data_IF_357954233029
#
_entry.id   IF_357954233029
#
_cell.length_a   1.000
_cell.length_b   1.000
_cell.length_c   1.000
_cell.angle_alpha   90.00
_cell.angle_beta   90.00
_cell.angle_gamma   90.00
#
_symmetry.space_group_name_H-M   'P 1'
#
loop_
_entity.id
_entity.type
_entity.pdbx_description
1 polymer ?
#
# COMPACT_ATOMS: atom_id res chain seq x y z
N UNK A 1 -14.16 11.42 17.59
CA UNK A 1 -14.15 10.21 17.75
C UNK A 1 -12.97 9.65 16.13
N UNK A 2 -11.51 9.60 16.95
CA UNK A 2 -11.10 9.80 14.87
C UNK A 2 -10.45 8.02 15.22
N UNK A 3 -11.17 7.09 14.78
CA UNK A 3 -10.84 5.88 14.46
C UNK A 3 -9.24 5.75 13.41
N UNK A 4 -8.60 4.98 14.15
CA UNK A 4 -7.39 4.61 13.45
C UNK A 4 -7.67 3.99 12.33
N UNK A 5 -7.12 4.78 11.31
CA UNK A 5 -7.53 4.36 10.15
C UNK A 5 -6.82 3.07 9.58
N UNK A 6 -5.44 2.59 10.06
CA UNK A 6 -4.70 1.60 10.26
C UNK A 6 -4.20 1.43 11.86
N UNK A 7 -3.59 -0.15 11.50
CA UNK A 7 -3.33 -0.52 12.98
C UNK A 7 -2.16 -1.25 12.32
N UNK A 8 -0.65 -0.36 12.86
CA UNK A 8 0.80 -0.90 12.82
C UNK A 8 1.84 -1.62 13.73
N UNK A 9 2.01 -2.68 13.06
CA UNK A 9 3.14 -3.64 13.60
C UNK A 9 4.64 -3.44 13.15
N UNK A 10 5.65 -3.67 14.23
CA UNK A 10 6.84 -2.89 13.04
C UNK A 10 7.61 -4.40 13.68
N UNK A 11 8.12 -4.74 12.87
CA UNK A 11 9.18 -6.39 13.05
C UNK A 11 10.72 -6.06 12.26
N UNK A 12 11.58 -6.47 13.56
CA UNK A 12 13.53 -6.20 12.55
C UNK A 12 12.80 -7.30 11.27
N UNK A 13 13.91 -6.45 10.16
CA UNK A 13 13.77 -7.07 8.92
C UNK A 13 14.27 -8.55 8.59
N UNK A 14 15.57 -8.92 9.83
CA UNK A 14 15.68 -10.46 10.17
C UNK A 14 14.98 -11.20 10.20
N UNK A 15 13.46 -10.86 10.94
CA UNK A 15 12.45 -12.10 11.22
C UNK A 15 11.50 -12.13 10.25
N UNK A 16 11.44 -13.75 9.69
CA UNK A 16 10.38 -14.29 9.02
C UNK A 16 9.13 -14.00 9.88
N UNK A 17 8.17 -13.19 9.56
CA UNK A 17 6.99 -12.94 10.12
C UNK A 17 6.08 -14.03 9.84
N UNK A 18 5.11 -14.71 11.36
CA UNK A 18 3.90 -15.60 10.98
C UNK A 18 2.86 -14.66 10.98
N UNK A 19 2.09 -15.19 9.89
CA UNK A 19 0.52 -14.66 9.68
C UNK A 19 -0.41 -15.41 9.87
N UNK A 20 -1.92 -14.91 10.47
CA UNK A 20 -2.47 -15.99 10.75
C UNK A 20 -3.21 -16.51 9.52
N UNK A 21 -3.96 -17.42 10.06
CA UNK A 21 -4.36 -18.58 9.08
C UNK A 21 -5.70 -18.24 8.58
N UNK A 22 -5.28 -16.70 8.20
CA UNK A 22 -7.18 -16.06 7.67
C UNK A 22 -6.49 -14.89 6.51
N UNK A 23 -7.11 -15.02 5.57
CA UNK A 23 -7.15 -14.21 4.40
C UNK A 23 -6.95 -12.74 4.57
N UNK A 24 -6.14 -12.32 4.37
CA UNK A 24 -5.76 -10.93 4.50
C UNK A 24 -6.13 -9.81 4.08
N UNK A 25 -7.55 -9.91 3.26
CA UNK A 25 -8.43 -8.94 2.63
C UNK A 25 -9.74 -9.38 3.22
N UNK A 26 -10.29 -10.62 3.34
CA UNK A 26 -11.73 -11.00 3.73
C UNK A 26 -11.55 -11.79 4.82
N UNK A 27 -10.58 -11.88 5.41
CA UNK A 27 -10.45 -12.78 6.80
C UNK A 27 -11.34 -14.38 6.78
N UNK A 28 -11.75 -14.49 5.86
CA UNK A 28 -12.06 -16.09 5.50
C UNK A 28 -11.03 -17.22 5.84
N UNK A 29 -11.17 -18.45 5.90
CA UNK A 29 -9.75 -19.37 5.24
C UNK A 29 -9.69 -18.75 4.21
N UNK A 30 -7.99 -18.63 3.96
CA UNK A 30 -7.67 -19.09 2.86
C UNK A 30 -6.95 -20.18 2.15
N UNK A 31 -7.44 -20.21 0.67
CA UNK A 31 -7.06 -21.36 -0.34
C UNK A 31 -6.07 -21.16 -1.04
N UNK A 32 -5.29 -20.18 -0.93
CA UNK A 32 -4.28 -20.05 -1.30
C UNK A 32 -3.22 -18.65 -0.57
N UNK A 33 -1.97 -18.04 -1.02
CA UNK A 33 -1.17 -17.45 -0.74
C UNK A 33 -0.09 -16.21 -1.55
N UNK A 34 0.12 -15.62 -1.38
CA UNK A 34 0.42 -14.30 -2.40
C UNK A 34 2.43 -13.82 -1.37
N UNK A 35 3.08 -13.76 -2.72
CA UNK A 35 4.54 -13.06 -1.86
C UNK A 35 4.46 -11.48 -2.37
N UNK A 36 4.63 -10.83 -0.94
CA UNK A 36 4.66 -9.57 -1.00
C UNK A 36 6.46 -8.98 -1.15
N UNK A 37 6.63 -7.96 -1.81
CA UNK A 37 8.00 -7.44 -1.31
C UNK A 37 7.60 -6.23 -0.63
N UNK A 38 8.94 -6.46 -0.03
CA UNK A 38 8.95 -5.30 1.22
C UNK A 38 9.37 -4.48 0.61
N UNK A 39 8.17 -3.05 0.63
CA UNK A 39 8.39 -2.01 -0.21
C UNK A 39 9.43 -0.88 0.70
N UNK A 40 10.90 -0.68 -0.21
CA UNK A 40 11.37 0.52 0.59
C UNK A 40 10.52 1.75 0.44
N UNK A 41 10.86 2.79 1.33
CA UNK A 41 10.53 4.24 0.98
C UNK A 41 10.99 4.94 -0.01
N UNK A 42 12.22 4.63 -0.33
CA UNK A 42 12.76 5.22 -1.77
C UNK A 42 11.61 5.17 -3.16
N UNK A 43 11.38 6.39 -3.06
CA UNK A 43 10.06 6.76 -4.45
C UNK A 43 11.51 6.19 -5.69
N UNK A 44 12.00 5.99 -5.69
CA UNK A 44 13.10 6.08 -7.23
C UNK A 44 12.89 4.09 -7.06
N UNK A 45 12.89 3.28 -5.75
CA UNK A 45 13.02 1.71 -5.35
C UNK A 45 11.02 1.28 -5.83
N UNK A 46 10.15 2.48 -5.77
CA UNK A 46 9.01 2.18 -6.20
C UNK A 46 9.34 2.37 -7.25
N UNK A 47 9.83 3.02 -8.20
CA UNK A 47 9.50 3.11 -10.17
C UNK A 47 10.42 2.25 -10.50
N UNK A 48 11.95 1.72 -10.03
CA UNK A 48 12.17 0.31 -10.56
C UNK A 48 11.58 -1.03 -9.53
N UNK A 49 10.54 -1.25 -9.16
CA UNK A 49 10.33 -2.47 -8.41
C UNK A 49 10.27 -3.26 -9.41
N UNK A 50 9.59 -3.10 -10.44
CA UNK A 50 9.35 -4.46 -11.69
C UNK A 50 10.80 -4.80 -11.89
N UNK A 51 12.04 -4.43 -12.08
CA UNK A 51 13.23 -4.46 -11.97
C UNK A 51 13.94 -4.93 -11.08
N UNK A 52 13.91 -4.72 -9.90
CA UNK A 52 13.82 -5.05 -9.02
C UNK A 52 13.03 -6.52 -7.91
N UNK A 53 12.32 -6.66 -9.28
CA UNK A 53 11.51 -8.26 -8.55
C UNK A 53 12.84 -9.47 -9.37
N UNK A 54 13.12 -8.64 -10.21
CA UNK A 54 14.70 -10.12 -10.83
C UNK A 54 15.59 -10.27 -9.98
N UNK A 55 16.09 -9.42 -8.64
CA UNK A 55 17.04 -9.25 -8.15
C UNK A 55 17.12 -9.67 -6.46
N UNK A 56 16.03 -10.83 -6.20
CA UNK A 56 15.83 -11.82 -5.20
C UNK A 56 15.93 -10.57 -3.84
N UNK A 57 15.02 -9.56 -3.73
CA UNK A 57 14.71 -8.84 -2.77
C UNK A 57 13.62 -9.58 -1.76
N UNK A 58 13.71 -10.13 -0.37
CA UNK A 58 13.19 -10.12 0.74
C UNK A 58 11.50 -10.12 0.32
N UNK A 59 11.19 -11.52 0.24
CA UNK A 59 9.62 -11.94 -0.30
C UNK A 59 9.38 -12.42 1.24
N UNK A 60 8.01 -12.13 1.42
CA UNK A 60 7.08 -12.26 2.46
C UNK A 60 5.81 -13.07 2.22
N UNK A 61 5.91 -13.88 2.37
CA UNK A 61 4.35 -15.03 1.88
C UNK A 61 3.10 -15.00 2.87
N UNK A 62 1.81 -14.11 2.39
CA UNK A 62 1.07 -14.10 2.69
C UNK A 62 -0.23 -14.66 2.44
N UNK A 63 -1.35 -14.81 3.40
CA UNK A 63 -2.52 -15.81 3.17
C UNK A 63 -3.26 -15.17 2.47
N UNK A 64 -3.93 -15.36 1.32
CA UNK A 64 -4.56 -14.93 0.85
C UNK A 64 -5.90 -15.34 -0.21
N UNK A 65 -6.71 -15.08 -0.30
CA UNK A 65 -8.19 -16.13 -0.98
C UNK A 65 -7.45 -15.90 -2.37
N UNK A 66 -7.92 -17.02 -3.61
CA UNK A 66 -8.12 -16.88 -5.16
C UNK A 66 -8.43 -15.53 -5.58
N UNK A 67 -9.85 -15.52 -5.43
CA UNK A 67 -10.56 -14.31 -5.48
C UNK A 67 -10.49 -13.18 -4.59
N UNK A 68 -9.54 -13.17 -3.66
CA UNK A 68 -9.19 -11.87 -3.51
C UNK A 68 -7.68 -11.02 -3.92
N UNK A 69 -6.92 -11.83 -4.40
CA UNK A 69 -5.81 -11.85 -5.15
C UNK A 69 -5.99 -10.21 -6.57
N UNK A 70 -6.92 -10.67 -7.13
CA UNK A 70 -6.98 -9.64 -8.13
C UNK A 70 -7.00 -8.17 -7.10
N UNK A 71 -8.17 -7.95 -6.38
CA UNK A 71 -7.99 -7.18 -5.54
C UNK A 71 -6.70 -6.43 -4.88
N UNK A 72 -6.65 -7.32 -4.38
CA UNK A 72 -5.17 -7.15 -3.85
C UNK A 72 -3.98 -6.78 -4.57
N UNK A 73 -3.95 -6.90 -6.17
CA UNK A 73 -2.57 -6.60 -6.73
C UNK A 73 -3.11 -5.17 -7.41
N UNK A 74 -4.57 -4.92 -7.85
CA UNK A 74 -5.22 -4.02 -8.30
C UNK A 74 -5.11 -2.79 -7.03
N UNK A 75 -5.27 -2.91 -5.89
CA UNK A 75 -4.93 -2.44 -5.33
C UNK A 75 -3.05 -1.55 -5.17
N UNK A 76 -2.52 -2.69 -5.18
CA UNK A 76 -1.25 -1.97 -4.60
C UNK A 76 -0.21 -1.47 -6.12
N UNK A 77 -0.77 -2.04 -7.54
CA UNK A 77 -0.02 -1.42 -8.69
C UNK A 77 -1.23 -0.67 -9.14
N UNK A 78 -2.20 -1.39 -9.40
CA UNK A 78 -3.44 -0.59 -10.84
C UNK A 78 -3.65 1.03 -10.35
N UNK A 79 -3.68 1.28 -8.80
CA UNK A 79 -3.64 2.26 -8.40
C UNK A 79 -2.01 2.97 -8.99
N UNK A 80 -1.37 3.41 -8.60
CA UNK A 80 -0.18 4.18 -9.30
C UNK A 80 -0.12 4.15 -10.87
N UNK A 81 -0.46 2.84 -11.45
CA UNK A 81 -0.80 2.99 -12.92
C UNK A 81 -1.76 3.47 -13.45
N UNK A 82 -2.58 3.55 -13.01
CA UNK A 82 -4.07 3.95 -13.39
C UNK A 82 -3.93 5.72 -13.13
N UNK A 83 -3.23 5.82 -12.32
CA UNK A 83 -2.78 7.53 -11.91
C UNK A 83 -2.12 8.36 -12.65
N UNK A 84 -1.01 7.48 -13.14
CA UNK A 84 0.21 7.67 -13.88
C UNK A 84 -0.74 7.66 -15.59
N UNK A 85 -1.64 6.32 -15.73
CA UNK A 85 -1.78 6.45 -17.29
C UNK A 85 -3.00 7.52 -16.94
N UNK A 86 -3.91 7.90 -16.77
CA UNK A 86 -4.72 9.23 -16.40
C UNK A 86 -3.63 10.67 -16.45
N UNK A 87 -2.90 11.14 -15.73
CA UNK A 87 -1.94 11.65 -15.78
C UNK A 87 -1.47 12.01 -17.24
N UNK A 88 -0.77 10.88 -17.71
CA UNK A 88 0.04 11.25 -18.91
C UNK A 88 -0.98 11.24 -20.28
N UNK A 89 -2.14 10.47 -20.47
CA UNK A 89 -3.34 10.66 -21.51
C UNK A 89 -3.77 12.19 -21.03
N UNK A 90 -4.21 12.72 -19.88
CA UNK A 90 -4.62 14.25 -19.67
C UNK A 90 -3.59 15.26 -20.58
N UNK A 91 -2.37 14.84 -20.27
CA UNK A 91 -1.36 16.01 -20.52
C UNK A 91 -1.04 15.37 -22.07
N UNK A 92 -1.29 14.40 -22.15
CA UNK A 92 -1.08 13.96 -23.71
C UNK A 92 -1.81 14.93 -24.92
N UNK A 93 -3.00 14.75 -24.15
CA UNK A 93 -3.94 15.66 -25.34
C UNK A 93 -4.16 16.92 -25.01
N UNK A 94 -4.07 17.60 -23.45
CA UNK A 94 -3.84 19.10 -23.41
C UNK A 94 -2.87 19.21 -23.93
N UNK A 95 -1.55 18.92 -24.39
CA UNK A 95 -0.37 19.64 -24.77
C UNK A 95 -0.22 20.13 -25.79
N UNK A 96 -0.83 19.55 -26.89
CA UNK A 96 -0.57 21.19 -28.17
C UNK A 96 -1.96 22.21 -27.89
N UNK A 97 -2.72 22.49 -27.30
CA UNK A 97 -3.69 23.70 -26.84
C UNK A 97 -2.75 24.38 -26.03
N UNK A 98 -1.55 23.92 -25.28
CA UNK A 98 -1.01 25.14 -24.76
C UNK A 98 0.39 25.38 -25.37
N UNK A 99 0.24 25.19 -26.64
CA UNK A 99 1.78 25.62 -27.82
C UNK A 99 1.87 27.18 -27.77
N UNK A 100 1.00 28.05 -28.28
CA UNK A 100 1.47 29.44 -28.17
C UNK A 100 1.49 30.02 -26.58
N UNK A 101 1.55 29.26 -25.37
CA UNK A 101 1.80 30.41 -24.01
C UNK A 101 3.08 30.08 -23.87
N UNK A 102 3.17 31.44 -23.16
CA UNK A 102 4.76 31.54 -22.27
C UNK A 102 4.76 30.24 -21.13
N UNK A 103 6.33 29.69 -21.22
CA UNK A 103 6.85 28.86 -21.04
C UNK A 103 6.53 28.59 -19.24
N UNK A 104 6.13 29.51 -18.17
CA UNK A 104 6.11 29.63 -16.92
C UNK A 104 4.42 28.99 -17.19
N UNK A 105 3.61 29.84 -17.79
CA UNK A 105 2.01 29.81 -18.04
C UNK A 105 1.58 28.92 -18.20
N UNK A 106 2.36 27.82 -19.18
CA UNK A 106 1.85 26.53 -19.74
C UNK A 106 2.46 25.74 -18.55
N UNK A 107 3.32 25.56 -18.11
CA UNK A 107 4.36 24.23 -17.20
C UNK A 107 2.54 24.36 -15.81
N UNK A 108 2.57 25.82 -15.63
CA UNK A 108 1.43 26.03 -14.12
C UNK A 108 0.34 25.05 -14.85
N UNK A 109 -0.31 25.69 -16.19
CA UNK A 109 -1.55 25.70 -16.66
C UNK A 109 -1.90 23.39 -16.64
N UNK A 110 -0.69 23.20 -17.47
CA UNK A 110 -0.30 21.56 -17.18
C UNK A 110 -0.23 20.86 -15.75
N UNK A 111 0.60 21.37 -14.92
CA UNK A 111 0.06 21.08 -13.57
C UNK A 111 -1.09 20.98 -12.63
N UNK A 112 -1.65 22.10 -13.02
CA UNK A 112 -3.11 22.49 -12.32
C UNK A 112 -4.05 21.20 -13.44
N UNK A 113 -3.73 21.04 -14.27
CA UNK A 113 -4.73 20.24 -15.12
C UNK A 113 -4.11 18.66 -14.89
N UNK A 114 -3.08 18.46 -14.74
CA UNK A 114 -2.92 17.06 -13.83
C UNK A 114 -3.17 17.07 -12.72
N UNK A 115 -3.29 17.90 -11.47
CA UNK A 115 -4.22 17.92 -10.12
C UNK A 115 -5.29 17.33 -10.36
N UNK A 116 -5.90 18.23 -11.14
CA UNK A 116 -7.16 17.88 -11.16
C UNK A 116 -7.91 16.93 -11.81
N UNK A 117 -7.29 16.34 -13.00
CA UNK A 117 -7.46 15.08 -13.33
C UNK A 117 -7.15 13.70 -12.70
N UNK A 118 -6.25 13.97 -11.58
CA UNK A 118 -5.85 12.91 -10.53
C UNK A 118 -7.08 12.74 -9.44
N UNK A 119 -7.35 13.90 -9.24
CA UNK A 119 -8.61 14.23 -7.89
C UNK A 119 -9.26 13.30 -7.82
N UNK A 120 -10.00 12.88 -8.65
CA UNK A 120 -11.18 11.65 -8.28
C UNK A 120 -10.16 10.70 -8.07
N UNK A 121 -9.23 10.22 -8.57
CA UNK A 121 -8.69 9.21 -8.02
C UNK A 121 -8.14 9.31 -6.79
N UNK A 122 -7.38 10.45 -6.25
CA UNK A 122 -7.20 10.60 -4.82
C UNK A 122 -8.40 10.71 -3.91
N UNK A 123 -9.59 11.26 -4.51
CA UNK A 123 -10.90 10.82 -3.57
C UNK A 123 -11.19 9.61 -3.25
N UNK A 124 -11.19 8.54 -4.19
CA UNK A 124 -11.24 6.77 -4.35
C UNK A 124 -9.99 6.34 -3.29
N UNK A 125 -8.91 7.13 -2.91
CA UNK A 125 -8.29 6.41 -2.49
C UNK A 125 -8.21 6.62 -0.88
N UNK A 126 -9.35 7.62 -0.58
CA UNK A 126 -9.11 7.60 0.80
C UNK A 126 -10.47 7.29 1.20
N UNK A 127 -11.89 7.07 0.19
CA UNK A 127 -12.72 5.97 0.15
C UNK A 127 -12.55 4.49 0.78
N UNK A 128 -11.34 4.73 -0.07
CA UNK A 128 -11.19 2.66 -0.20
C UNK A 128 -9.32 2.50 0.30
N UNK A 129 -9.49 2.24 1.76
CA UNK A 129 -8.16 1.84 2.14
C UNK A 129 -7.79 0.48 1.68
N UNK A 130 -5.87 0.50 1.72
CA UNK A 130 -5.96 -0.20 1.43
C UNK A 130 -5.93 -1.95 2.67
N UNK A 131 -6.29 -2.27 1.87
CA UNK A 131 -6.27 -3.57 3.09
C UNK A 131 -5.02 -4.02 3.92
N UNK A 132 -3.81 -3.92 3.34
CA UNK A 132 -2.84 -4.20 4.18
C UNK A 132 -1.47 -3.42 3.02
N UNK A 133 -0.53 -3.17 3.89
CA UNK A 133 0.78 -2.32 3.26
C UNK A 133 1.63 -2.49 4.09
N UNK A 134 2.87 -2.86 3.42
CA UNK A 134 4.18 -2.93 4.30
C UNK A 134 5.67 -1.83 3.65
N UNK A 135 6.03 -1.28 4.98
CA UNK A 135 6.81 -0.50 4.57
C UNK A 135 7.83 -0.80 5.50
N UNK A 136 9.20 -0.92 4.48
CA UNK A 136 10.85 -1.35 5.21
C UNK A 136 11.29 0.01 5.32
N UNK A 137 12.22 0.16 6.54
CA UNK A 137 12.49 1.53 6.88
C UNK A 137 14.02 0.79 8.00
N UNK A 138 15.28 1.44 8.15
CA UNK A 138 15.95 1.29 8.97
C UNK A 138 16.15 0.27 9.45
N UNK A 139 16.15 -0.88 9.33
CA UNK A 139 16.26 -2.07 9.75
C UNK A 139 15.35 -3.23 9.97
N UNK A 140 14.14 -2.45 9.82
CA UNK A 140 13.01 -2.47 10.48
C UNK A 140 11.98 -2.88 9.20
N UNK A 141 10.61 -3.40 9.78
CA UNK A 141 9.32 -3.76 8.36
C UNK A 141 8.31 -3.62 9.59
N UNK A 142 7.67 -2.15 8.86
CA UNK A 142 6.64 -1.61 9.44
C UNK A 142 5.03 -2.82 9.00
N UNK A 143 4.26 -3.27 9.25
CA UNK A 143 3.03 -4.08 8.84
C UNK A 143 1.61 -3.31 8.86
N UNK A 144 1.00 -2.84 7.89
CA UNK A 144 0.12 -1.97 8.02
C UNK A 144 -1.15 -2.74 8.24
N UNK A 145 -2.22 -2.78 8.60
CA UNK A 145 -3.58 -3.66 8.45
C UNK A 145 -4.38 -2.76 8.68
N UNK A 146 -5.60 -2.97 7.90
CA UNK A 146 -6.48 -1.82 7.97
C UNK A 146 -7.62 -2.83 9.17
N UNK A 147 -7.13 -4.18 9.69
CA UNK A 147 -8.27 -4.89 10.40
C UNK A 147 -7.26 -5.08 11.69
N UNK A 148 -7.92 -4.05 12.74
CA UNK A 148 -7.40 -4.30 14.13
C UNK A 148 -7.16 -5.68 14.51
N UNK A 149 -8.10 -6.53 14.10
CA UNK A 149 -8.58 -7.71 14.93
C UNK A 149 -7.51 -8.38 13.98
N UNK A 150 -7.11 -8.53 13.31
CA UNK A 150 -6.04 -9.29 12.05
C UNK A 150 -4.77 -8.68 12.81
N UNK A 151 -4.65 -7.85 12.97
CA UNK A 151 -3.35 -6.73 13.64
C UNK A 151 -3.05 -7.61 14.87
N UNK A 152 -3.99 -7.64 15.34
CA UNK A 152 -3.92 -8.46 16.88
C UNK A 152 -3.37 -9.69 16.72
N UNK A 153 -4.50 -10.08 16.05
CA UNK A 153 -3.73 -12.04 16.04
C UNK A 153 -2.47 -11.96 15.52
N UNK A 154 -1.71 -11.25 14.41
CA UNK A 154 -0.32 -11.19 13.71
C UNK A 154 0.11 -10.42 14.71
N UNK A 155 -0.06 -9.89 15.73
CA UNK A 155 0.95 -9.05 17.33
C UNK A 155 1.47 -10.17 17.59
N UNK A 156 0.00 -11.30 18.29
CA UNK A 156 -0.29 -12.49 19.54
C UNK A 156 1.31 -13.21 18.75
N UNK A 157 0.95 -13.73 17.18
CA UNK A 157 2.14 -15.02 16.56
C UNK A 157 3.44 -14.03 16.69
N UNK A 158 3.49 -13.03 16.83
CA UNK A 158 4.93 -12.20 16.23
C UNK A 158 5.79 -11.63 17.81
N UNK A 159 4.69 -11.75 18.96
CA UNK A 159 5.06 -11.09 20.06
C UNK A 159 6.57 -10.91 20.75
N UNK A 160 7.68 -11.88 20.45
CA UNK A 160 8.50 -12.03 21.02
C UNK A 160 9.58 -10.97 19.74
N UNK A 161 9.30 -10.48 18.97
CA UNK A 161 10.40 -9.82 17.87
C UNK A 161 9.46 -8.27 17.97
N UNK A 162 8.17 -8.27 17.72
CA UNK A 162 7.97 -6.58 17.72
C UNK A 162 8.16 -5.66 18.71
N UNK A 163 8.70 -5.24 17.73
CA UNK A 163 9.73 -3.77 18.33
C UNK A 163 9.05 -2.10 18.30
N UNK A 164 7.49 -2.33 17.92
CA UNK A 164 6.91 -1.41 17.82
C UNK A 164 5.31 -1.65 17.23
N UNK A 165 4.60 -1.60 18.28
CA UNK A 165 3.08 -2.04 17.84
C UNK A 165 2.45 -1.13 18.59
N UNK A 166 1.11 -0.35 17.37
CA UNK A 166 -0.02 0.89 17.72
C UNK A 166 -1.12 0.55 18.19
N UNK A 167 -1.16 -1.27 18.36
CA UNK A 167 -2.24 -1.98 19.33
C UNK A 167 -2.85 -1.46 20.54
N UNK A 168 -3.80 -0.85 20.61
CA UNK A 168 -4.81 0.21 21.96
C UNK A 168 -4.93 -1.45 22.25
N UNK A 169 -4.49 -2.17 23.63
CA UNK A 169 -4.91 -3.26 24.17
C UNK A 169 -6.65 -2.65 25.40
N UNK A 170 -6.52 -1.38 25.54
CA UNK A 170 -7.72 -1.06 26.42
C UNK A 170 -8.91 -1.60 25.68
N UNK A 171 -8.87 -1.18 24.58
CA UNK A 171 -10.20 -1.54 23.64
C UNK A 171 -10.84 -3.14 23.23
N UNK A 172 -9.55 -4.14 23.60
CA UNK A 172 -10.10 -5.33 22.99
C UNK A 172 -10.75 -6.06 24.67
N UNK A 173 -10.63 -5.74 25.93
CA UNK A 173 -11.32 -5.59 26.73
C UNK A 173 -12.48 -5.90 26.74
N UNK A 174 -13.48 -5.16 26.29
CA UNK A 174 -14.70 -4.19 25.87
C UNK A 174 -16.07 -5.32 26.02
N UNK A 175 -16.04 -6.45 27.22
CA UNK A 175 -17.44 -6.61 27.57
C UNK A 175 -17.95 -5.64 28.22
#
# INVERSE_FOLDING_TARGET
MTMAVSTDVTLPKLVAPVFPELCIVCHALPDSSTKITKNSQHWLATFFTPILYLFGWSRTEIPICRGCKPRFYLQRWGRTTICWAIAIGVLSVAWPYFDDWGRLTKKIALAGLAILAIAPYIAFEVFWPRSFDTTAEGGKVTYEFASQAYALQFYLLNREHVTKSDIDFARADGR
#
